data_IF_902322467275
#
_entry.id   IF_902322467275
#
_cell.length_a   1.000
_cell.length_b   1.000
_cell.length_c   1.000
_cell.angle_alpha   90.00
_cell.angle_beta   90.00
_cell.angle_gamma   90.00
#
_symmetry.space_group_name_H-M   'P 1'
#
loop_
_entity.id
_entity.type
_entity.pdbx_description
1 polymer ?
#
# COMPACT_ATOMS: atom_id res chain seq x y z
N UNK A 1 5.70 9.39 7.97
CA UNK A 1 4.62 9.69 8.57
C UNK A 1 3.79 9.90 7.08
N UNK A 2 2.20 9.27 6.71
CA UNK A 2 1.63 9.28 5.43
C UNK A 2 0.36 10.33 6.14
N UNK A 3 -0.22 11.21 5.25
CA UNK A 3 -2.07 11.31 4.67
C UNK A 3 -2.35 10.19 4.35
N UNK A 4 -3.60 10.11 4.84
CA UNK A 4 -4.44 8.46 4.15
C UNK A 4 -5.76 8.82 4.33
N UNK A 5 -6.60 9.02 2.89
CA UNK A 5 -7.50 9.27 2.69
C UNK A 5 -8.19 8.07 2.31
N UNK A 6 -9.82 7.35 2.71
CA UNK A 6 -10.67 6.76 2.64
C UNK A 6 -11.57 7.22 1.59
N UNK A 7 -11.78 6.28 0.62
CA UNK A 7 -12.97 6.46 -0.44
C UNK A 7 -13.37 5.27 0.17
N UNK A 8 -14.35 4.34 0.40
CA UNK A 8 -15.40 3.92 0.97
C UNK A 8 -16.10 3.67 0.01
N UNK A 9 -16.39 2.22 -0.12
CA UNK A 9 -15.30 0.80 -0.49
C UNK A 9 -14.42 0.35 -0.92
N UNK A 10 -13.95 1.31 -1.93
CA UNK A 10 -13.05 1.12 -3.23
C UNK A 10 -11.96 1.09 -3.18
N UNK A 11 -11.08 2.57 -2.19
CA UNK A 11 -10.13 2.61 -2.35
C UNK A 11 -9.33 2.92 -0.92
N UNK A 12 -7.95 3.43 -0.67
CA UNK A 12 -7.66 4.38 0.33
C UNK A 12 -6.00 4.88 -0.57
N UNK A 13 -6.11 6.20 -0.34
CA UNK A 13 -5.56 6.88 -1.22
C UNK A 13 -4.27 7.37 -0.09
N UNK A 14 -2.98 6.69 -0.39
CA UNK A 14 -2.05 7.16 0.59
C UNK A 14 -0.69 8.37 -0.07
N UNK A 15 -0.58 9.69 0.42
CA UNK A 15 0.21 10.62 0.36
C UNK A 15 1.26 10.69 1.59
N UNK A 16 2.44 11.11 0.73
CA UNK A 16 3.57 11.60 1.96
C UNK A 16 3.37 12.92 2.50
N UNK A 17 3.41 12.63 4.04
CA UNK A 17 3.04 14.03 4.69
C UNK A 17 4.66 14.23 5.18
N UNK A 18 5.54 13.44 5.44
CA UNK A 18 7.12 13.70 6.08
C UNK A 18 7.71 12.50 5.81
N UNK A 19 9.03 12.27 5.41
CA UNK A 19 10.05 11.16 5.43
C UNK A 19 11.22 11.49 4.19
N UNK A 20 11.92 10.15 4.49
CA UNK A 20 13.09 11.38 3.52
C UNK A 20 13.15 10.79 1.42
N UNK A 21 11.20 10.47 1.73
CA UNK A 21 11.26 10.47 0.29
C UNK A 21 10.99 11.90 -0.30
N UNK A 22 11.50 12.14 -1.68
CA UNK A 22 10.93 13.10 -2.51
C UNK A 22 9.27 13.12 -2.87
N UNK A 23 9.09 12.32 -3.18
CA UNK A 23 7.24 11.69 -3.30
C UNK A 23 7.40 10.32 -2.87
N UNK A 24 5.84 9.97 -2.15
CA UNK A 24 5.39 8.63 -1.66
C UNK A 24 4.22 8.39 -2.27
N UNK A 25 3.60 8.11 -3.46
CA UNK A 25 2.10 7.71 -3.52
C UNK A 25 1.88 6.65 -3.32
N UNK A 26 0.57 6.44 -2.29
CA UNK A 26 0.30 4.94 -2.65
C UNK A 26 -1.37 4.80 -2.68
N UNK A 27 -1.93 3.72 -3.35
CA UNK A 27 -3.09 2.96 -3.40
C UNK A 27 -3.80 1.65 -3.06
N UNK A 28 -4.10 1.82 -2.03
CA UNK A 28 -5.10 0.65 -1.98
C UNK A 28 -5.89 0.97 -2.96
N UNK A 29 -6.75 -0.41 -3.79
CA UNK A 29 -7.85 -0.82 -4.26
C UNK A 29 -8.17 -1.89 -3.89
N UNK A 30 -9.58 -2.17 -3.33
CA UNK A 30 -10.76 -2.81 -3.02
C UNK A 30 -11.59 -3.62 -4.04
N UNK A 31 -11.60 -4.67 -4.83
CA UNK A 31 -12.19 -5.13 -5.94
C UNK A 31 -13.31 -6.21 -5.15
N UNK A 32 -14.50 -6.03 -5.31
CA UNK A 32 -15.35 -7.04 -5.25
C UNK A 32 -15.44 -8.01 -6.44
N UNK A 33 -14.91 -9.48 -6.02
CA UNK A 33 -14.84 -10.48 -6.85
C UNK A 33 -16.41 -10.98 -6.76
N UNK A 34 -17.11 -10.98 -5.56
CA UNK A 34 -18.35 -11.99 -5.04
C UNK A 34 -18.67 -11.37 -3.92
N UNK A 35 -19.95 -11.81 -3.23
CA UNK A 35 -20.29 -11.30 -2.00
C UNK A 35 -19.47 -11.59 -0.65
N UNK A 36 -18.55 -12.61 -0.83
CA UNK A 36 -17.72 -12.87 0.15
C UNK A 36 -16.23 -13.14 -0.01
N UNK A 37 -16.16 -12.36 -1.29
CA UNK A 37 -14.58 -12.31 -1.79
C UNK A 37 -14.33 -11.20 -2.35
N UNK A 38 -12.95 -10.81 -1.94
CA UNK A 38 -12.86 -9.51 -2.29
C UNK A 38 -10.84 -9.46 -3.09
N UNK A 39 -10.98 -8.74 -3.70
CA UNK A 39 -9.49 -8.02 -4.36
C UNK A 39 -8.81 -7.31 -3.96
N UNK A 40 -7.46 -7.81 -2.81
CA UNK A 40 -7.27 -6.19 -2.58
C UNK A 40 -5.87 -6.17 -3.16
N UNK A 41 -5.35 -5.15 -4.11
CA UNK A 41 -4.63 -4.71 -4.52
C UNK A 41 -3.69 -3.51 -3.66
N UNK A 42 -2.04 -3.46 -3.97
CA UNK A 42 -1.16 -1.76 -3.66
C UNK A 42 -0.82 -2.03 -4.64
N UNK A 43 -0.95 -0.25 -5.01
CA UNK A 43 0.51 0.55 -6.12
C UNK A 43 0.96 1.17 -5.13
N UNK A 44 1.92 1.78 -5.56
CA UNK A 44 2.93 2.68 -4.85
C UNK A 44 4.10 3.26 -6.42
N UNK A 45 4.03 4.39 -5.67
CA UNK A 45 5.05 5.33 -7.09
C UNK A 45 5.86 5.92 -5.97
N UNK A 46 7.37 6.45 -5.95
CA UNK A 46 8.10 6.80 -5.28
C UNK A 46 9.40 7.59 -5.64
N UNK A 47 9.90 8.38 -5.10
CA UNK A 47 11.23 8.49 -5.29
C UNK A 47 12.40 9.03 -3.98
N UNK A 48 13.41 8.71 -4.44
CA UNK A 48 13.87 9.09 -3.06
C UNK A 48 15.48 9.32 -3.37
N UNK A 49 16.16 10.75 -2.90
CA UNK A 49 17.46 11.17 -3.54
C UNK A 49 18.52 10.35 -3.06
N UNK A 50 19.60 10.37 -3.76
CA UNK A 50 21.29 9.46 -3.03
C UNK A 50 21.04 8.05 -3.28
N UNK A 51 22.09 7.12 -2.39
CA UNK A 51 22.26 5.54 -2.39
C UNK A 51 21.61 4.98 -1.94
N UNK A 52 20.40 5.96 -1.41
CA UNK A 52 19.01 5.26 -0.39
C UNK A 52 18.15 4.81 -1.63
N UNK A 53 18.17 5.08 -2.32
CA UNK A 53 17.45 4.92 -3.78
C UNK A 53 17.72 3.62 -4.70
N UNK A 54 19.02 3.43 -4.59
CA UNK A 54 19.01 2.26 -5.39
C UNK A 54 18.70 1.10 -4.38
N UNK A 55 19.16 1.35 -3.12
CA UNK A 55 19.19 -0.25 -2.26
C UNK A 55 17.22 -0.97 -2.22
N UNK A 56 16.80 0.74 -2.08
CA UNK A 56 15.33 0.75 -1.98
C UNK A 56 14.44 0.28 -3.30
N UNK A 57 14.52 0.29 -4.58
CA UNK A 57 14.14 0.51 -5.82
C UNK A 57 14.14 -1.76 -6.28
N UNK A 58 15.43 -1.99 -5.68
CA UNK A 58 15.95 -4.14 -5.65
C UNK A 58 14.72 -4.40 -4.30
N UNK A 59 14.01 -3.96 -3.38
CA UNK A 59 13.29 -4.12 -2.70
C UNK A 59 11.70 -3.84 -2.53
N UNK A 60 11.27 -3.49 -3.28
CA UNK A 60 10.07 -2.54 -3.12
C UNK A 60 8.83 -3.48 -3.32
N UNK A 61 8.88 -4.55 -4.33
CA UNK A 61 8.12 -5.77 -4.89
C UNK A 61 8.03 -6.23 -3.54
N UNK A 62 8.94 -6.69 -2.79
CA UNK A 62 8.64 -7.48 -1.21
C UNK A 62 8.44 -6.90 -0.01
N UNK A 63 8.62 -5.53 -0.07
CA UNK A 63 7.49 -4.61 0.58
C UNK A 63 5.88 -4.32 0.37
N UNK A 64 6.05 -3.90 -1.33
CA UNK A 64 4.27 -4.20 -1.43
C UNK A 64 3.82 -5.50 -0.79
N UNK A 65 4.15 -6.99 -1.36
CA UNK A 65 3.63 -7.92 -0.98
C UNK A 65 3.93 -7.91 0.60
N UNK A 66 4.40 -7.65 1.54
CA UNK A 66 4.92 -7.80 2.57
C UNK A 66 3.46 -7.36 3.23
N UNK A 67 3.11 -5.55 2.66
CA UNK A 67 1.90 -5.19 2.98
C UNK A 67 0.46 -5.92 2.39
N UNK A 68 0.63 -6.20 1.77
CA UNK A 68 -0.90 -6.89 0.95
C UNK A 68 -1.19 -8.15 1.95
N UNK A 69 -0.04 -9.05 2.25
CA UNK A 69 -0.12 -10.22 3.06
C UNK A 69 -0.73 -9.60 4.38
N UNK A 70 0.44 -8.80 5.09
CA UNK A 70 -0.60 -8.29 6.47
C UNK A 70 -1.56 -7.52 6.60
N UNK A 71 -2.24 -7.16 5.12
CA UNK A 71 -3.72 -6.74 5.27
C UNK A 71 -4.64 -7.85 5.27
N UNK A 72 -4.34 -9.19 4.36
CA UNK A 72 -5.26 -10.25 4.11
C UNK A 72 -5.43 -10.86 5.40
N UNK A 73 -3.92 -10.79 6.32
CA UNK A 73 -3.89 -11.84 7.67
C UNK A 73 -4.96 -10.88 8.86
N UNK A 74 -4.75 -9.29 8.72
CA UNK A 74 -5.49 -8.65 9.70
C UNK A 74 -7.11 -9.19 9.56
N UNK A 75 -7.61 -9.22 8.07
CA UNK A 75 -9.06 -9.49 7.31
C UNK A 75 -9.37 -10.64 7.96
N UNK A 76 -8.41 -11.82 8.16
CA UNK A 76 -9.07 -13.03 8.69
C UNK A 76 -8.62 -12.90 10.65
N UNK A 77 -8.12 -12.31 11.09
CA UNK A 77 -8.64 -11.83 12.47
C UNK A 77 -9.68 -11.08 13.10
N UNK A 78 -10.47 -10.74 11.70
CA UNK A 78 -11.50 -9.60 11.98
C UNK A 78 -12.68 -10.22 11.99
N UNK A 79 -12.29 -10.94 10.73
CA UNK A 79 -14.02 -11.32 10.05
C UNK A 79 -13.82 -12.91 9.83
N UNK A 80 -12.91 -13.88 10.26
CA UNK A 80 -12.84 -15.18 10.46
C UNK A 80 -13.22 -15.22 11.98
#
# INVERSE_FOLDING_TARGET
>A
VTRNQLQAPDAIALELEQGPFEHLHGKWHFTALREDACKVEMQLDFAISGLAGKALGGLFSQVAGNMVDAFCQRAEQVYE
#
